data_IF_399651998143
#
_entry.id   IF_399651998143
#
_cell.length_a   1.000
_cell.length_b   1.000
_cell.length_c   1.000
_cell.angle_alpha   90.00
_cell.angle_beta   90.00
_cell.angle_gamma   90.00
#
_symmetry.space_group_name_H-M   'P 1'
#
loop_
_entity.id
_entity.type
_entity.pdbx_description
1 polymer ?
#
# COMPACT_ATOMS: atom_id res chain seq x y z
N UNK A 1 8.32 17.33 -28.66
CA UNK A 1 8.03 16.05 -29.38
C UNK A 1 9.04 15.25 -29.68
N UNK A 2 10.70 15.61 -29.67
CA UNK A 2 11.35 14.65 -29.31
C UNK A 2 11.67 13.44 -28.52
N UNK A 3 11.77 14.17 -27.06
CA UNK A 3 11.59 13.07 -26.04
C UNK A 3 10.15 12.21 -25.76
N UNK A 4 9.13 12.52 -26.65
CA UNK A 4 8.15 12.04 -26.83
C UNK A 4 8.55 10.82 -27.44
N UNK A 5 9.33 10.96 -28.99
CA UNK A 5 9.85 10.19 -29.76
C UNK A 5 10.75 8.70 -29.16
N UNK A 6 11.53 8.79 -28.03
CA UNK A 6 12.27 7.99 -27.58
C UNK A 6 11.81 7.17 -26.37
N UNK A 7 10.47 7.50 -26.39
CA UNK A 7 10.02 7.04 -25.12
C UNK A 7 8.45 6.06 -25.42
N UNK A 8 7.82 6.16 -26.65
CA UNK A 8 7.01 5.30 -27.13
C UNK A 8 7.21 5.26 -28.65
N UNK A 9 6.73 4.08 -28.59
CA UNK A 9 6.97 3.03 -30.34
C UNK A 9 5.92 4.70 -31.60
N UNK A 10 6.77 4.62 -32.59
CA UNK A 10 6.35 5.64 -33.75
C UNK A 10 5.16 6.10 -33.93
N UNK A 11 4.48 4.49 -33.66
CA UNK A 11 3.42 4.21 -34.39
C UNK A 11 1.89 4.57 -33.28
N UNK A 12 2.63 4.35 -31.87
CA UNK A 12 1.22 5.22 -30.99
C UNK A 12 1.22 6.22 -31.43
N UNK A 13 1.95 7.17 -31.46
CA UNK A 13 2.07 8.58 -31.24
C UNK A 13 1.38 9.54 -32.53
N UNK A 14 1.95 8.49 -33.87
CA UNK A 14 1.35 8.85 -34.99
C UNK A 14 -0.16 8.65 -34.85
N UNK A 15 -0.80 7.65 -34.28
CA UNK A 15 -2.07 7.22 -33.79
C UNK A 15 -2.67 8.51 -32.71
N UNK A 16 -2.24 8.49 -32.17
CA UNK A 16 -2.81 9.90 -31.50
C UNK A 16 -3.07 11.16 -32.32
N UNK A 17 -1.81 11.44 -33.09
CA UNK A 17 -2.08 12.76 -34.16
C UNK A 17 -3.52 12.38 -34.98
N UNK A 18 -3.65 11.30 -35.39
CA UNK A 18 -4.08 10.70 -36.27
C UNK A 18 -5.93 11.49 -35.49
N UNK A 19 -6.02 10.78 -34.38
CA UNK A 19 -7.12 10.67 -33.41
C UNK A 19 -7.69 12.17 -33.13
N UNK A 20 -6.63 13.30 -33.36
CA UNK A 20 -7.03 14.59 -32.99
C UNK A 20 -7.60 15.36 -34.53
N UNK A 21 -7.34 15.27 -35.53
CA UNK A 21 -7.27 15.30 -36.69
C UNK A 21 -8.46 14.24 -37.78
N UNK A 22 -8.55 13.26 -37.42
CA UNK A 22 -9.90 12.89 -38.62
C UNK A 22 -10.81 12.13 -37.49
N UNK A 23 -12.26 12.26 -37.50
CA UNK A 23 -13.30 11.13 -36.75
C UNK A 23 -12.80 9.59 -37.36
N UNK A 24 -11.78 9.01 -36.60
CA UNK A 24 -11.11 8.23 -37.33
C UNK A 24 -12.17 6.73 -35.43
N UNK A 25 -12.34 5.75 -36.31
CA UNK A 25 -12.94 4.73 -35.74
C UNK A 25 -12.77 4.86 -34.15
N UNK A 26 -13.33 5.28 -33.26
CA UNK A 26 -13.08 5.25 -32.10
C UNK A 26 -13.10 3.86 -31.41
N UNK A 27 -13.62 3.04 -31.74
CA UNK A 27 -14.00 1.49 -31.52
C UNK A 27 -12.84 0.45 -32.14
N UNK A 28 -12.01 1.53 -32.70
CA UNK A 28 -10.25 0.53 -33.31
C UNK A 28 -8.95 1.25 -32.38
N UNK A 29 -9.36 2.44 -31.82
CA UNK A 29 -8.71 3.32 -30.53
C UNK A 29 -9.25 2.37 -29.11
N UNK A 30 -9.95 2.01 -29.04
CA UNK A 30 -10.42 1.25 -28.15
C UNK A 30 -9.95 0.11 -27.84
N UNK A 31 -9.89 -0.54 -28.77
CA UNK A 31 -9.35 -1.88 -29.26
C UNK A 31 -7.89 -2.15 -28.85
N UNK A 32 -6.99 -1.14 -29.86
CA UNK A 32 -5.85 -1.19 -29.60
C UNK A 32 -5.45 -0.44 -28.19
N UNK A 33 -5.96 -0.38 -27.34
CA UNK A 33 -5.78 0.27 -26.51
C UNK A 33 -5.90 -1.00 -25.23
N UNK A 34 -6.40 -2.34 -25.54
CA UNK A 34 -6.76 -3.55 -24.62
C UNK A 34 -5.82 -4.31 -25.01
N UNK A 35 -5.47 -4.18 -25.91
CA UNK A 35 -4.39 -5.66 -26.57
C UNK A 35 -3.65 -5.74 -25.63
N UNK A 36 -2.63 -4.89 -25.12
CA UNK A 36 -1.63 -5.71 -23.72
C UNK A 36 -2.05 -5.72 -22.33
N UNK A 37 -2.81 -6.72 -21.65
CA UNK A 37 -2.56 -6.96 -20.52
C UNK A 37 -1.15 -6.66 -19.49
N UNK A 38 -0.95 -5.20 -18.95
CA UNK A 38 -0.21 -4.92 -18.39
C UNK A 38 -0.02 -5.63 -17.11
N UNK A 39 -0.66 -6.33 -16.59
CA UNK A 39 -0.10 -7.32 -15.86
C UNK A 39 0.68 -8.66 -15.80
N UNK A 40 0.23 -9.01 -17.04
CA UNK A 40 0.73 -10.05 -17.78
C UNK A 40 2.22 -10.28 -17.43
N UNK A 41 2.69 -11.16 -16.47
CA UNK A 41 4.12 -11.35 -16.49
C UNK A 41 4.97 -11.28 -18.00
N UNK A 42 4.60 -11.55 -19.11
CA UNK A 42 4.92 -11.65 -20.17
C UNK A 42 5.08 -10.60 -20.75
N UNK A 43 4.00 -9.70 -20.43
CA UNK A 43 3.97 -8.28 -21.36
C UNK A 43 5.22 -7.47 -20.52
N UNK A 44 5.11 -7.81 -19.24
CA UNK A 44 6.13 -7.12 -18.76
C UNK A 44 7.14 -7.17 -18.57
N UNK A 45 7.90 -8.69 -18.67
CA UNK A 45 9.03 -9.38 -19.62
C UNK A 45 9.86 -8.85 -20.55
N UNK A 46 8.83 -8.71 -21.75
CA UNK A 46 9.33 -7.57 -22.84
C UNK A 46 9.32 -6.18 -23.31
N UNK A 47 8.85 -5.82 -21.69
CA UNK A 47 8.59 -4.29 -21.41
C UNK A 47 10.27 -3.74 -20.69
N UNK A 48 10.50 -4.75 -19.69
CA UNK A 48 11.47 -4.61 -18.85
C UNK A 48 12.61 -4.67 -19.89
N UNK A 49 13.00 -5.87 -20.92
CA UNK A 49 13.84 -6.27 -21.89
C UNK A 49 13.92 -4.84 -22.74
N UNK A 50 13.04 -4.66 -23.59
CA UNK A 50 12.93 -3.08 -24.01
C UNK A 50 13.31 -1.76 -23.46
N UNK A 51 13.42 -1.83 -22.49
CA UNK A 51 14.05 -0.65 -21.39
C UNK A 51 15.61 -1.10 -20.95
N UNK A 52 15.82 -2.10 -20.71
CA UNK A 52 17.45 -2.06 -20.38
C UNK A 52 18.08 -2.68 -21.67
N UNK A 53 17.19 -2.70 -22.95
CA UNK A 53 18.46 -2.70 -24.04
C UNK A 53 19.51 -2.05 -24.23
N UNK A 54 18.97 -0.68 -23.55
CA UNK A 54 20.46 0.27 -23.95
C UNK A 54 21.17 0.40 -22.82
N UNK A 55 20.95 -0.40 -21.79
CA UNK A 55 21.81 -0.58 -20.76
C UNK A 55 22.41 -2.70 -21.09
N UNK A 56 23.58 -2.13 -20.96
CA UNK A 56 24.74 -3.58 -21.33
C UNK A 56 24.33 -4.40 -20.25
N UNK A 57 23.07 -4.72 -19.90
CA UNK A 57 23.15 -5.79 -18.50
C UNK A 57 23.10 -7.35 -19.25
N UNK A 58 23.99 -8.19 -18.31
CA UNK A 58 24.09 -9.43 -18.72
C UNK A 58 22.80 -10.31 -18.11
N UNK A 59 23.23 -11.51 -19.02
CA UNK A 59 21.92 -12.39 -18.76
C UNK A 59 21.65 -12.83 -17.41
N UNK A 60 22.53 -13.33 -16.81
CA UNK A 60 22.11 -13.42 -14.82
C UNK A 60 21.79 -12.44 -14.21
N UNK A 61 22.30 -11.19 -14.47
CA UNK A 61 21.57 -9.87 -13.68
C UNK A 61 20.15 -9.56 -14.54
N UNK A 62 19.55 -9.98 -16.00
CA UNK A 62 18.66 -10.04 -16.51
C UNK A 62 17.59 -11.10 -15.72
N UNK A 63 17.96 -12.23 -15.43
CA UNK A 63 17.27 -13.16 -14.63
C UNK A 63 16.33 -12.66 -13.47
N UNK A 64 17.58 -12.27 -12.82
CA UNK A 64 17.69 -11.57 -11.35
C UNK A 64 16.35 -10.68 -11.30
N UNK A 65 16.32 -9.10 -12.45
CA UNK A 65 15.33 -8.45 -12.14
C UNK A 65 14.50 -8.59 -13.03
N UNK A 66 14.09 -10.01 -13.63
CA UNK A 66 12.71 -10.37 -13.60
C UNK A 66 12.43 -11.42 -12.83
N UNK A 67 13.15 -12.27 -12.05
CA UNK A 67 12.40 -12.87 -10.76
C UNK A 67 12.01 -11.77 -9.62
N UNK A 68 12.68 -10.60 -9.38
CA UNK A 68 12.06 -9.87 -8.59
C UNK A 68 10.87 -8.94 -9.45
N UNK A 69 10.77 -8.76 -10.51
CA UNK A 69 9.35 -8.54 -10.78
C UNK A 69 8.04 -9.46 -10.90
N UNK A 70 8.34 -10.75 -11.09
CA UNK A 70 7.66 -11.34 -10.48
C UNK A 70 7.07 -11.61 -8.94
N UNK A 71 8.09 -11.23 -8.51
CA UNK A 71 7.92 -11.28 -6.35
C UNK A 71 7.06 -9.90 -6.98
N UNK A 72 7.78 -8.65 -6.86
CA UNK A 72 6.95 -7.42 -6.55
C UNK A 72 5.45 -7.29 -7.27
N UNK A 73 5.39 -7.97 -8.50
CA UNK A 73 3.22 -8.39 -9.09
C UNK A 73 2.97 -8.86 -8.18
N UNK A 74 3.26 -10.18 -7.47
CA UNK A 74 2.74 -10.92 -6.36
C UNK A 74 2.62 -10.14 -4.94
N UNK A 75 3.16 -9.14 -4.87
CA UNK A 75 3.02 -8.28 -3.50
C UNK A 75 2.42 -7.30 -3.66
N UNK A 76 2.18 -6.91 -5.39
CA UNK A 76 1.44 -5.70 -5.12
C UNK A 76 -0.16 -6.45 -5.21
N UNK A 77 0.01 -7.22 -6.02
CA UNK A 77 -1.54 -7.42 -6.22
C UNK A 77 -2.07 -8.48 -4.71
N UNK A 78 -1.27 -8.95 -3.88
CA UNK A 78 -1.74 -9.06 -2.41
C UNK A 78 -2.16 -7.81 -1.64
N UNK A 79 -1.81 -6.75 -1.86
CA UNK A 79 -1.84 -5.42 -1.27
C UNK A 79 -2.95 -4.82 -2.07
N UNK A 80 -3.82 -5.29 -3.17
CA UNK A 80 -4.73 -4.68 -3.93
C UNK A 80 -5.72 -4.77 -3.39
N UNK A 81 -6.55 -4.11 -2.61
CA UNK A 81 -7.91 -3.83 -2.12
C UNK A 81 -9.43 -3.62 -3.44
N UNK A 82 -9.06 -3.66 -4.28
CA UNK A 82 -9.95 -3.40 -5.57
C UNK A 82 -9.68 -3.93 -6.77
N UNK A 83 -10.54 -4.53 -7.18
CA UNK A 83 -10.77 -5.43 -8.46
C UNK A 83 -10.80 -4.24 -9.23
N UNK A 84 -10.02 -4.06 -10.35
CA UNK A 84 -10.47 -3.26 -11.62
C UNK A 84 -10.68 -4.13 -12.82
N UNK A 85 -11.25 -3.43 -13.85
CA UNK A 85 -11.83 -3.78 -15.32
C UNK A 85 -13.16 -5.78 -14.79
N UNK A 86 -13.85 -5.47 -14.04
CA UNK A 86 -14.82 -6.27 -13.38
C UNK A 86 -15.96 -5.72 -14.74
N UNK A 87 -16.73 -5.93 -15.46
CA UNK A 87 -18.32 -5.59 -15.93
C UNK A 87 -18.87 -6.14 -15.42
N UNK A 88 -19.62 -5.63 -14.72
CA UNK A 88 -21.27 -5.47 -14.32
C UNK A 88 -22.16 -4.58 -14.43
N UNK A 89 -23.12 -5.34 -14.02
CA UNK A 89 -24.92 -4.59 -14.80
C UNK A 89 -25.66 -4.84 -13.50
N UNK A 90 -26.01 -3.46 -13.49
CA UNK A 90 -27.12 -2.89 -12.55
C UNK A 90 -28.46 -4.04 -13.06
N UNK A 91 -29.05 -4.48 -12.20
CA UNK A 91 -30.17 -5.13 -12.69
C UNK A 91 -31.60 -4.81 -12.13
N UNK A 92 -31.44 -3.93 -10.87
CA UNK A 92 -32.46 -3.91 -10.14
C UNK A 92 -32.08 -3.08 -8.96
N UNK A 93 -32.76 -1.30 -8.67
CA UNK A 93 -32.23 -0.09 -7.86
C UNK A 93 -33.77 -0.43 -6.69
N UNK A 94 -33.93 -0.58 -5.58
CA UNK A 94 -34.97 -0.64 -4.74
C UNK A 94 -34.64 0.22 -3.71
N UNK A 95 -35.42 1.96 -3.30
CA UNK A 95 -35.31 2.20 -1.88
C UNK A 95 -36.36 2.87 -1.64
N UNK A 96 -36.24 3.02 -0.39
CA UNK A 96 -37.53 3.73 0.67
C UNK A 96 -36.70 5.01 1.94
N UNK A 97 -37.77 5.57 1.73
CA UNK A 97 -37.25 6.56 2.55
C UNK A 97 -35.81 7.50 2.69
N UNK A 98 -34.89 7.72 1.31
CA UNK A 98 -33.82 8.06 1.18
C UNK A 98 -34.14 9.96 0.18
N UNK A 99 -33.57 10.56 0.66
CA UNK A 99 -33.71 11.49 0.28
C UNK A 99 -35.32 12.43 0.37
N UNK A 100 -35.70 12.43 -1.02
CA UNK A 100 -37.50 13.17 -1.00
C UNK A 100 -38.13 12.13 -1.09
N UNK A 101 -38.10 11.06 -1.64
CA UNK A 101 -38.75 9.65 -1.53
C UNK A 101 -39.07 9.51 -0.46
N UNK A 102 -40.08 8.62 -0.75
CA UNK A 102 -41.12 7.91 0.06
C UNK A 102 -40.91 6.82 0.13
N UNK A 103 -41.72 5.50 0.54
CA UNK A 103 -41.43 4.10 0.51
C UNK A 103 -41.62 3.27 -0.91
N UNK A 104 -41.38 2.42 -0.67
CA UNK A 104 -41.39 1.20 -2.24
C UNK A 104 -41.09 1.98 -3.53
N UNK A 105 -39.98 2.67 -3.69
CA UNK A 105 -39.26 3.04 -5.29
C UNK A 105 -38.73 1.83 -5.90
N UNK A 106 -38.61 1.49 -6.65
CA UNK A 106 -38.02 0.56 -7.27
C UNK A 106 -37.84 0.74 -9.49
N UNK A 107 -36.74 0.70 -9.80
CA UNK A 107 -36.07 0.73 -11.29
C UNK A 107 -35.72 -0.44 -11.50
N UNK A 108 -36.18 -1.16 -12.41
CA UNK A 108 -36.19 -2.85 -12.91
C UNK A 108 -35.31 -2.36 -14.21
N UNK A 109 -33.84 -2.49 -14.04
CA UNK A 109 -33.25 -2.20 -15.21
C UNK A 109 -33.04 -3.27 -16.64
N UNK A 110 -33.30 -4.45 -16.40
CA UNK A 110 -33.49 -5.04 -16.87
C UNK A 110 -34.67 -5.22 -18.42
N UNK A 111 -35.81 -4.53 -17.51
CA UNK A 111 -36.90 -4.14 -18.50
C UNK A 111 -36.37 -2.24 -19.17
N UNK A 112 -35.80 -2.01 -19.53
CA UNK A 112 -34.89 -0.47 -19.86
C UNK A 112 -33.88 -1.23 -20.92
N UNK A 113 -34.61 -0.84 -21.82
CA UNK A 113 -33.73 -0.71 -23.30
C UNK A 113 -33.50 0.69 -24.11
N UNK A 114 -32.37 0.48 -24.62
CA UNK A 114 -31.55 1.67 -25.36
C UNK A 114 -31.82 3.46 -24.11
N UNK A 115 -31.64 4.31 -24.58
CA UNK A 115 -31.72 5.60 -23.68
C UNK A 115 -32.68 5.64 -23.29
N UNK A 116 -32.84 6.11 -22.16
CA UNK A 116 -34.18 6.50 -20.95
C UNK A 116 -33.65 7.70 -20.61
N UNK A 117 -35.15 8.44 -20.40
CA UNK A 117 -34.96 9.97 -20.03
C UNK A 117 -35.77 10.27 -18.75
N UNK A 118 -35.14 10.67 -17.63
CA UNK A 118 -35.78 10.81 -16.38
C UNK A 118 -36.20 12.42 -16.59
N UNK A 119 -37.64 12.31 -16.50
CA UNK A 119 -37.96 13.72 -16.24
C UNK A 119 -38.61 14.36 -15.42
N UNK A 120 -38.70 15.70 -15.02
CA UNK A 120 -39.94 16.27 -13.71
C UNK A 120 -39.00 17.50 -13.48
N UNK A 121 -39.82 17.73 -12.50
CA UNK A 121 -39.19 19.54 -12.26
C UNK A 121 -38.32 19.76 -11.25
N UNK A 122 -37.54 20.56 -11.13
CA UNK A 122 -36.36 20.92 -10.42
C UNK A 122 -36.84 20.44 -9.03
N UNK A 123 -35.86 19.95 -8.29
CA UNK A 123 -35.99 19.31 -7.08
C UNK A 123 -37.05 18.41 -6.89
N UNK A 124 -37.35 17.99 -8.16
CA UNK A 124 -38.30 16.20 -8.11
C UNK A 124 -37.67 15.06 -7.49
N UNK A 125 -36.36 15.62 -6.78
CA UNK A 125 -35.30 14.02 -6.91
C UNK A 125 -34.70 13.57 -7.93
N UNK A 126 -34.47 13.77 -9.28
CA UNK A 126 -33.95 13.24 -9.99
C UNK A 126 -32.77 12.82 -10.01
N UNK A 127 -31.86 13.57 -9.39
CA UNK A 127 -30.14 13.19 -9.11
C UNK A 127 -30.39 12.46 -8.19
N UNK A 128 -31.40 12.21 -7.05
CA UNK A 128 -31.51 11.76 -5.65
C UNK A 128 -31.78 10.19 -5.82
N UNK A 129 -31.60 9.40 -7.24
CA UNK A 129 -32.05 8.27 -7.82
C UNK A 129 -30.49 7.87 -7.98
N UNK A 130 -29.60 8.88 -8.54
CA UNK A 130 -28.41 8.04 -8.92
C UNK A 130 -27.93 8.57 -7.39
N UNK A 131 -28.14 9.54 -6.42
CA UNK A 131 -27.19 9.50 -4.64
C UNK A 131 -27.95 8.15 -4.22
N UNK A 132 -28.91 8.08 -4.51
CA UNK A 132 -29.53 6.45 -3.39
C UNK A 132 -28.87 5.06 -4.83
N UNK A 133 -28.02 5.27 -5.41
CA UNK A 133 -27.14 4.29 -5.57
C UNK A 133 -25.95 3.74 -4.92
N UNK A 134 -24.93 5.69 -5.58
CA UNK A 134 -24.02 5.75 -4.61
C UNK A 134 -24.09 5.70 -3.19
N UNK A 135 -25.08 5.80 -2.86
CA UNK A 135 -25.37 5.51 -1.09
C UNK A 135 -25.40 4.25 -0.92
N UNK A 136 -26.17 3.59 -1.62
CA UNK A 136 -26.05 2.12 -1.24
C UNK A 136 -24.92 1.04 -1.50
N UNK A 137 -24.16 1.66 -3.06
CA UNK A 137 -23.02 1.15 -3.44
C UNK A 137 -21.71 1.12 -2.24
N UNK A 138 -21.65 3.24 -2.23
CA UNK A 138 -20.59 3.45 -1.64
C UNK A 138 -20.48 3.99 -0.46
N UNK A 139 -21.78 3.77 0.25
CA UNK A 139 -21.96 5.01 1.74
C UNK A 139 -21.38 6.26 1.26
N UNK A 140 -22.01 7.11 0.37
CA UNK A 140 -21.46 8.09 -0.40
C UNK A 140 -22.57 8.97 -1.02
N UNK A 141 -22.54 10.33 -1.60
CA UNK A 141 -23.10 11.00 -2.24
C UNK A 141 -22.14 11.48 -3.43
N UNK A 142 -23.19 12.28 -4.72
CA UNK A 142 -22.25 12.97 -5.79
C UNK A 142 -21.76 14.16 -5.11
N UNK A 143 -22.69 14.75 -3.82
CA UNK A 143 -22.20 15.62 -3.17
C UNK A 143 -20.64 15.83 -2.39
N UNK A 144 -20.22 14.48 -1.86
CA UNK A 144 -19.49 13.80 -1.18
C UNK A 144 -19.77 14.56 0.40
N UNK A 145 -20.09 15.29 0.83
CA UNK A 145 -19.98 16.08 1.85
C UNK A 145 -21.52 15.93 2.96
N UNK A 146 -22.41 15.16 2.50
CA UNK A 146 -23.67 14.65 3.25
C UNK A 146 -23.39 13.68 4.21
N UNK A 147 -23.42 13.57 5.53
CA UNK A 147 -23.90 13.08 6.88
C UNK A 147 -25.07 12.57 6.22
N UNK A 148 -24.79 11.07 6.71
CA UNK A 148 -25.95 10.08 6.54
C UNK A 148 -26.86 10.34 7.23
N UNK A 149 -27.36 11.03 8.23
CA UNK A 149 -28.34 11.32 8.72
C UNK A 149 -29.37 12.51 7.77
N UNK A 150 -28.73 13.33 6.87
CA UNK A 150 -29.37 13.75 5.73
C UNK A 150 -29.45 13.03 4.65
N UNK A 151 -29.27 12.15 4.19
CA UNK A 151 -29.69 10.37 3.33
C UNK A 151 -30.64 10.54 3.54
N UNK A 152 -31.56 10.32 5.05
CA UNK A 152 -32.69 9.95 5.37
C UNK A 152 -33.88 11.00 5.03
N UNK A 153 -35.20 10.56 4.73
CA UNK A 153 -35.97 11.63 4.38
C UNK A 153 -36.18 12.35 5.75
N UNK A 154 -36.25 13.70 5.64
CA UNK A 154 -36.28 14.50 7.35
C UNK A 154 -37.69 14.19 7.96
N UNK A 155 -38.63 13.86 7.31
CA UNK A 155 -40.08 13.16 7.98
C UNK A 155 -39.85 12.01 8.58
N UNK A 156 -38.95 10.91 8.04
CA UNK A 156 -38.61 9.64 8.33
C UNK A 156 -37.55 9.33 9.71
N UNK A 157 -37.56 8.20 10.07
CA UNK A 157 -36.47 7.65 11.09
C UNK A 157 -35.55 6.83 10.56
N UNK A 158 -35.61 6.09 9.49
CA UNK A 158 -35.17 4.78 8.90
C UNK A 158 -35.07 5.09 7.37
N UNK A 159 -34.16 5.01 6.83
CA UNK A 159 -34.20 4.76 4.81
C UNK A 159 -33.41 3.77 4.72
N UNK A 160 -33.76 2.75 3.57
CA UNK A 160 -33.07 1.68 3.14
C UNK A 160 -32.83 1.90 1.54
N UNK A 161 -31.98 0.80 1.20
CA UNK A 161 -31.63 0.86 -0.24
C UNK A 161 -31.28 -0.63 -0.24
N UNK A 162 -31.48 -1.19 -1.53
CA UNK A 162 -30.90 -2.76 -2.02
C UNK A 162 -30.79 -2.38 -3.69
N UNK A 163 -29.09 -2.90 -3.91
CA UNK A 163 -29.16 -3.00 -5.75
C UNK A 163 -28.98 -4.25 -5.50
N UNK A 164 -29.72 -4.98 -6.93
CA UNK A 164 -29.15 -6.49 -7.46
C UNK A 164 -28.38 -5.97 -8.57
N UNK A 165 -27.28 -6.81 -8.92
CA UNK A 165 -26.37 -6.63 -9.37
C UNK A 165 -25.44 -7.71 -10.19
N UNK A 166 -25.39 -8.15 -11.56
CA UNK A 166 -25.10 -9.42 -12.04
C UNK A 166 -23.13 -9.13 -12.73
N UNK A 167 -22.52 -10.38 -12.28
CA UNK A 167 -20.83 -10.06 -13.23
C UNK A 167 -21.00 -11.80 -13.38
N UNK A 168 -21.04 -11.54 -14.49
CA UNK A 168 -21.17 -12.85 -15.60
C UNK A 168 -22.38 -13.52 -15.23
N UNK A 169 -22.24 -15.15 -14.85
CA UNK A 169 -23.55 -15.27 -13.97
C UNK A 169 -23.91 -15.67 -12.85
N UNK A 170 -23.15 -14.85 -12.22
CA UNK A 170 -23.27 -14.50 -10.64
C UNK A 170 -24.01 -13.46 -10.74
N UNK A 171 -24.89 -13.54 -9.04
CA UNK A 171 -25.49 -12.07 -8.70
C UNK A 171 -25.42 -11.71 -7.31
N UNK A 172 -25.17 -10.35 -7.39
CA UNK A 172 -24.57 -9.58 -6.22
C UNK A 172 -25.65 -8.83 -5.61
N UNK A 173 -26.14 -9.26 -4.44
CA UNK A 173 -27.05 -8.08 -3.73
C UNK A 173 -26.33 -7.42 -2.96
N UNK A 174 -26.62 -5.89 -2.24
CA UNK A 174 -26.52 -5.33 -1.48
C UNK A 174 -27.68 -4.50 -0.85
N UNK A 175 -27.60 -4.49 0.26
CA UNK A 175 -28.77 -3.76 1.25
C UNK A 175 -28.00 -2.92 2.22
N UNK A 176 -28.49 -1.64 2.05
CA UNK A 176 -27.98 -0.92 3.00
C UNK A 176 -29.26 -0.05 3.86
N UNK A 177 -28.94 -0.56 5.45
CA UNK A 177 -30.29 0.73 5.86
C UNK A 177 -29.38 1.41 6.98
N UNK A 178 -30.10 3.10 6.79
CA UNK A 178 -29.58 3.92 7.76
C UNK A 178 -31.11 4.46 8.82
N UNK A 179 -30.49 4.70 9.68
CA UNK A 179 -31.60 4.65 11.08
C UNK A 179 -30.60 6.19 11.60
N UNK A 180 -32.07 7.15 12.21
CA UNK A 180 -31.66 8.10 12.62
C UNK A 180 -31.58 7.79 14.34
N UNK A 181 -30.65 7.99 14.77
CA UNK A 181 -30.31 8.60 16.67
C UNK A 181 -29.99 9.48 17.35
N UNK A 182 -30.58 10.05 18.34
CA UNK A 182 -30.38 10.85 19.01
C UNK A 182 -28.82 10.49 20.18
N UNK A 183 -27.88 11.27 20.08
CA UNK A 183 -26.21 10.93 20.80
C UNK A 183 -26.14 12.58 21.74
N UNK A 184 -25.92 12.03 22.91
CA UNK A 184 -25.68 13.04 24.18
C UNK A 184 -24.25 13.21 24.07
N UNK A 185 -23.82 14.64 24.04
CA UNK A 185 -22.22 14.92 24.20
C UNK A 185 -22.13 16.16 24.85
N UNK A 186 -21.76 16.07 26.05
CA UNK A 186 -21.64 17.05 26.73
C UNK A 186 -22.93 17.97 27.07
N UNK A 187 -23.79 17.28 26.96
CA UNK A 187 -25.35 18.18 27.68
C UNK A 187 -26.12 18.63 25.69
N UNK A 188 -25.33 18.78 25.13
CA UNK A 188 -26.21 18.73 23.43
C UNK A 188 -26.60 17.49 22.92
N UNK A 189 -27.48 17.42 22.52
CA UNK A 189 -28.55 16.69 21.97
C UNK A 189 -28.12 17.03 20.08
N UNK A 190 -27.44 15.95 19.26
CA UNK A 190 -26.89 15.70 18.30
C UNK A 190 -28.18 14.60 17.42
N UNK A 191 -28.13 14.91 16.33
CA UNK A 191 -28.58 14.07 15.34
C UNK A 191 -28.12 13.22 14.61
N UNK A 192 -27.86 11.76 15.00
CA UNK A 192 -26.82 11.24 13.94
C UNK A 192 -27.41 10.27 13.37
N UNK A 193 -26.70 8.93 12.39
CA UNK A 193 -27.34 7.70 11.65
C UNK A 193 -26.55 6.34 11.84
N UNK A 194 -26.84 5.78 12.31
CA UNK A 194 -26.29 4.03 12.54
C UNK A 194 -26.76 3.82 11.11
N UNK A 195 -25.96 3.42 9.89
CA UNK A 195 -26.00 2.78 8.78
C UNK A 195 -25.33 0.76 9.07
N UNK A 196 -26.40 0.09 9.22
CA UNK A 196 -26.23 -1.13 8.82
C UNK A 196 -26.07 -1.74 7.07
N UNK A 197 -25.51 -3.00 6.91
CA UNK A 197 -24.86 -3.06 5.41
C UNK A 197 -24.99 -4.89 5.55
N UNK A 198 -25.67 -4.94 4.54
CA UNK A 198 -25.01 -6.57 4.15
C UNK A 198 -25.39 -6.75 2.24
N UNK A 199 -24.11 -7.89 2.50
CA UNK A 199 -24.11 -8.10 1.15
C UNK A 199 -23.16 -9.84 1.06
N UNK A 200 -24.10 -10.11 0.14
CA UNK A 200 -24.09 -11.86 -0.75
C UNK A 200 -24.24 -11.46 -1.71
N UNK A 201 -23.35 -12.47 -2.52
CA UNK A 201 -24.14 -13.07 -3.60
C UNK A 201 -24.82 -14.59 -3.72
N UNK A 202 -25.29 -14.97 -4.99
CA UNK A 202 -26.09 -16.00 -5.36
C UNK A 202 -24.98 -16.52 -6.39
N UNK A 203 -24.45 -17.64 -6.38
CA UNK A 203 -23.80 -18.73 -7.13
C UNK A 203 -23.96 -18.82 -8.21
N UNK A 204 -23.64 -19.94 -9.21
CA UNK A 204 -24.50 -20.57 -10.32
C UNK A 204 -25.19 -21.76 -10.19
N UNK A 205 -24.94 -22.19 -8.58
CA UNK A 205 -25.80 -23.33 -8.26
C UNK A 205 -26.90 -22.87 -7.54
N UNK A 206 -26.81 -21.24 -7.28
CA UNK A 206 -28.57 -21.11 -6.72
C UNK A 206 -27.90 -20.90 -5.40
N UNK A 207 -26.81 -21.14 -4.80
CA UNK A 207 -26.31 -21.05 -3.10
C UNK A 207 -26.28 -19.58 -2.79
N UNK A 208 -26.41 -19.10 -1.57
CA UNK A 208 -26.58 -17.91 -1.01
C UNK A 208 -25.10 -17.86 0.01
N UNK A 209 -24.00 -16.84 -0.84
CA UNK A 209 -22.86 -17.05 -0.20
C UNK A 209 -22.39 -15.47 0.39
N UNK A 210 -22.29 -15.85 2.22
CA UNK A 210 -22.28 -14.15 2.26
C UNK A 210 -21.05 -13.71 1.92
N UNK A 211 -20.77 -12.12 1.67
CA UNK A 211 -19.60 -11.54 1.75
C UNK A 211 -19.37 -10.35 3.20
N UNK A 212 -19.97 -10.48 3.70
CA UNK A 212 -20.01 -9.56 5.31
C UNK A 212 -18.61 -9.81 5.49
N UNK A 213 -17.80 -8.81 5.92
CA UNK A 213 -16.74 -8.77 6.67
C UNK A 213 -17.04 -9.08 8.16
N UNK A 214 -15.99 -8.98 9.14
CA UNK A 214 -16.63 -8.67 10.77
C UNK A 214 -16.90 -7.42 11.48
N UNK A 215 -16.59 -6.40 10.40
CA UNK A 215 -17.36 -4.80 10.63
C UNK A 215 -17.67 -4.52 9.26
N UNK A 216 -19.07 -3.28 9.52
CA UNK A 216 -19.53 -2.74 8.44
C UNK A 216 -18.35 -1.98 7.64
N UNK A 217 -16.75 -2.03 7.72
CA UNK A 217 -16.01 -1.30 7.20
C UNK A 217 -15.18 -2.50 6.36
N UNK A 218 -15.37 -3.53 6.65
CA UNK A 218 -14.71 -4.47 6.33
C UNK A 218 -15.56 -5.29 5.03
N UNK A 219 -16.74 -5.09 5.48
CA UNK A 219 -17.69 -5.48 4.59
C UNK A 219 -17.73 -4.33 3.31
N UNK A 220 -17.57 -3.05 3.68
CA UNK A 220 -17.93 -1.80 1.99
C UNK A 220 -15.59 -2.30 1.56
N UNK A 221 -14.60 -2.43 2.29
CA UNK A 221 -14.02 -2.78 1.91
C UNK A 221 -14.39 -4.46 0.70
N UNK A 222 -14.46 -5.41 1.24
CA UNK A 222 -15.06 -6.57 0.11
C UNK A 222 -16.00 -5.95 -0.78
N UNK A 223 -17.44 -5.07 -0.65
CA UNK A 223 -17.57 -4.06 -1.98
C UNK A 223 -16.87 -3.23 -3.15
N UNK A 224 -15.64 -2.55 -2.35
CA UNK A 224 -14.44 -2.04 -3.11
C UNK A 224 -14.40 -2.91 -3.54
N UNK A 225 -14.11 -4.00 -3.25
CA UNK A 225 -13.34 -5.18 -4.00
C UNK A 225 -14.05 -5.74 -5.40
N UNK A 226 -15.01 -5.96 -5.09
CA UNK A 226 -16.25 -6.82 -6.69
C UNK A 226 -16.25 -4.88 -7.43
N UNK A 227 -16.87 -4.07 -6.96
CA UNK A 227 -17.44 -2.94 -7.81
C UNK A 227 -16.35 -1.73 -8.02
N UNK A 228 -15.06 -1.93 -7.25
CA UNK A 228 -14.08 -0.73 -7.47
C UNK A 228 -14.56 0.69 -6.45
N UNK A 229 -13.68 1.47 -6.81
CA UNK A 229 -13.93 2.60 -5.68
C UNK A 229 -15.02 4.02 -6.46
N UNK A 230 -15.29 4.32 -5.60
CA UNK A 230 -16.86 5.94 -6.24
C UNK A 230 -16.05 6.05 -7.45
N UNK A 231 -14.63 6.83 -6.84
CA UNK A 231 -13.51 7.51 -7.74
C UNK A 231 -13.86 6.82 -9.44
N UNK A 232 -14.12 5.47 -9.50
CA UNK A 232 -13.54 4.66 -10.62
C UNK A 232 -14.45 5.15 -11.20
N UNK A 233 -16.08 4.65 -10.55
CA UNK A 233 -17.41 4.83 -11.14
C UNK A 233 -17.52 5.84 -11.47
N UNK A 234 -17.38 7.32 -10.75
CA UNK A 234 -17.88 8.40 -11.25
C UNK A 234 -16.97 8.85 -12.73
N UNK A 235 -15.82 8.55 -12.46
CA UNK A 235 -15.18 8.37 -13.83
C UNK A 235 -15.55 7.73 -14.94
N UNK A 236 -16.18 6.14 -15.08
CA UNK A 236 -16.24 5.81 -15.77
C UNK A 236 -17.67 5.75 -16.08
N UNK A 237 -18.73 5.23 -15.69
CA UNK A 237 -20.08 4.81 -15.34
C UNK A 237 -21.09 5.98 -15.11
N UNK A 238 -20.99 6.64 -14.30
CA UNK A 238 -21.26 8.25 -14.27
C UNK A 238 -20.69 9.50 -14.03
N UNK A 239 -21.36 9.76 -15.12
CA UNK A 239 -20.99 11.27 -15.40
C UNK A 239 -22.18 12.37 -14.61
N UNK A 240 -21.84 12.99 -13.38
CA UNK A 240 -22.10 13.66 -12.74
C UNK A 240 -22.30 15.03 -13.48
N UNK A 241 -23.46 16.34 -12.90
CA UNK A 241 -23.36 17.22 -13.27
C UNK A 241 -22.42 18.23 -13.15
N UNK A 242 -21.45 17.95 -12.29
CA UNK A 242 -20.39 18.98 -11.12
C UNK A 242 -18.83 18.33 -11.74
N UNK A 243 -18.79 16.92 -11.88
CA UNK A 243 -17.91 16.43 -11.63
C UNK A 243 -17.54 15.73 -13.69
N UNK A 244 -18.29 16.11 -14.47
CA UNK A 244 -17.97 15.13 -15.89
C UNK A 244 -17.08 16.02 -16.51
N UNK A 245 -16.62 17.11 -16.21
CA UNK A 245 -15.18 17.93 -16.92
C UNK A 245 -13.91 17.54 -15.64
N UNK A 246 -14.28 17.13 -14.76
CA UNK A 246 -12.54 16.78 -13.93
C UNK A 246 -11.72 16.47 -14.73
N UNK A 247 -11.75 15.57 -15.45
CA UNK A 247 -10.35 15.12 -16.35
C UNK A 247 -9.99 16.27 -17.58
N UNK A 248 -10.86 17.03 -17.95
CA UNK A 248 -10.52 18.77 -18.48
C UNK A 248 -9.83 19.51 -17.47
N UNK A 249 -10.49 19.93 -16.45
CA UNK A 249 -10.44 20.86 -15.54
C UNK A 249 -8.85 20.78 -14.82
N UNK A 250 -8.73 19.18 -14.41
CA UNK A 250 -7.74 19.03 -13.34
C UNK A 250 -6.28 19.48 -13.98
N UNK A 251 -5.73 19.52 -13.55
CA UNK A 251 -4.11 19.68 -13.77
C UNK A 251 -3.31 18.22 -14.31
N UNK A 252 -2.16 18.51 -14.88
CA UNK A 252 -1.40 17.62 -15.60
C UNK A 252 -1.29 16.35 -15.05
N UNK A 253 -0.64 16.51 -13.54
CA UNK A 253 -0.80 15.45 -12.97
C UNK A 253 -1.59 14.73 -12.57
N UNK A 254 -2.83 15.26 -12.06
CA UNK A 254 -4.37 14.45 -12.00
C UNK A 254 -4.55 13.59 -13.09
N UNK A 255 -4.66 14.34 -14.89
CA UNK A 255 -5.04 13.77 -15.82
C UNK A 255 -4.12 12.05 -15.64
N UNK A 256 -3.07 12.63 -15.74
CA UNK A 256 -1.93 11.37 -15.51
C UNK A 256 -2.39 9.95 -14.97
N UNK A 257 -2.74 10.48 -14.01
CA UNK A 257 -3.25 9.47 -12.22
C UNK A 257 -4.44 8.90 -12.96
N UNK A 258 -5.24 9.87 -13.59
CA UNK A 258 -7.00 9.33 -13.96
C UNK A 258 -6.68 8.49 -15.37
N UNK A 259 -5.77 9.08 -16.30
CA UNK A 259 -5.31 7.76 -17.27
C UNK A 259 -4.35 6.70 -16.65
N UNK A 260 -3.29 6.75 -15.75
CA UNK A 260 -2.92 5.36 -15.33
C UNK A 260 -4.28 4.46 -14.44
N UNK A 261 -4.94 4.96 -13.74
CA UNK A 261 -5.89 3.97 -13.69
C UNK A 261 -6.64 3.56 -14.49
N UNK A 262 -6.88 4.03 -15.48
CA UNK A 262 -7.78 3.49 -16.87
C UNK A 262 -6.64 2.43 -17.67
N UNK A 263 -5.70 2.69 -17.71
CA UNK A 263 -5.02 1.69 -18.52
C UNK A 263 -4.15 0.50 -17.33
N UNK A 264 -4.63 0.75 -16.57
CA UNK A 264 -4.36 0.14 -15.34
C UNK A 264 -2.84 -0.13 -15.02
N UNK A 265 -1.95 1.24 -15.03
CA UNK A 265 -0.78 1.57 -14.64
C UNK A 265 -0.29 1.71 -13.36
N UNK A 266 -1.10 1.28 -12.61
CA UNK A 266 -1.01 1.73 -10.55
C UNK A 266 -0.16 0.32 -10.33
N UNK A 267 -0.16 0.01 -11.25
CA UNK A 267 0.38 -1.49 -10.31
C UNK A 267 1.93 -1.38 -10.63
N UNK A 268 2.50 -0.65 -11.39
CA UNK A 268 3.99 -0.38 -11.93
C UNK A 268 4.42 0.91 -10.59
N UNK A 269 3.59 1.82 -9.99
CA UNK A 269 3.87 2.71 -9.17
C UNK A 269 3.52 2.03 -7.50
N UNK A 270 2.87 0.71 -7.49
CA UNK A 270 2.90 0.14 -6.63
C UNK A 270 4.46 -0.87 -6.23
N UNK A 271 4.78 -1.30 -7.48
CA UNK A 271 6.36 -1.91 -7.57
C UNK A 271 7.05 -0.98 -7.03
N UNK A 272 6.98 -0.31 -7.81
CA UNK A 272 7.82 0.91 -7.47
C UNK A 272 8.29 1.53 -6.06
N UNK A 273 7.02 1.38 -5.22
CA UNK A 273 6.95 1.96 -4.02
C UNK A 273 7.52 0.82 -2.98
N UNK A 274 7.13 -0.48 -3.35
CA UNK A 274 7.75 -1.69 -2.39
C UNK A 274 8.62 -1.71 -2.82
N UNK A 275 9.78 -1.55 -4.32
CA UNK A 275 10.71 -1.90 -4.60
C UNK A 275 11.70 -0.58 -3.40
N UNK A 276 11.18 0.73 -3.84
CA UNK A 276 11.81 1.86 -3.40
C UNK A 276 11.94 1.79 -1.74
N UNK A 277 10.97 1.19 -1.09
CA UNK A 277 11.37 0.76 0.54
C UNK A 277 11.82 -0.36 0.87
N UNK A 278 11.90 -1.89 0.17
CA UNK A 278 13.22 -2.62 0.13
C UNK A 278 14.71 -1.60 -0.22
N UNK A 279 14.83 -1.42 -0.46
CA UNK A 279 15.95 -0.58 -1.41
C UNK A 279 16.57 0.23 -0.47
N UNK A 280 15.41 1.13 0.28
CA UNK A 280 15.74 2.21 1.32
C UNK A 280 16.82 1.65 2.33
N UNK A 281 16.34 0.56 2.83
CA UNK A 281 16.75 -0.31 3.90
C UNK A 281 18.22 -1.17 3.52
N UNK A 282 18.27 -1.69 2.54
CA UNK A 282 20.07 -1.93 1.86
C UNK A 282 20.87 -0.61 1.44
N UNK A 283 20.24 0.66 1.08
CA UNK A 283 21.16 1.60 0.88
C UNK A 283 21.83 1.73 2.51
N UNK A 284 20.97 1.94 3.23
CA UNK A 284 21.09 2.22 4.64
C UNK A 284 21.99 1.80 5.26
N UNK A 285 21.95 -0.05 5.10
CA UNK A 285 23.26 -0.65 5.72
C UNK A 285 24.32 -0.57 4.86
N UNK A 286 24.56 -0.47 3.42
CA UNK A 286 25.50 -0.13 2.48
C UNK A 286 26.34 1.03 2.43
N UNK A 287 25.76 2.44 3.37
CA UNK A 287 25.83 3.71 3.92
C UNK A 287 27.03 3.57 4.94
N UNK A 288 26.54 2.62 5.47
CA UNK A 288 27.01 2.38 7.16
C UNK A 288 28.29 1.31 6.46
N UNK A 289 28.58 0.39 5.56
CA UNK A 289 29.39 -0.21 5.61
C UNK A 289 30.81 0.55 4.51
N UNK A 290 30.08 0.95 3.55
CA UNK A 290 30.66 1.82 2.87
C UNK A 290 31.83 3.32 2.86
N UNK A 291 31.34 4.03 4.11
CA UNK A 291 32.03 4.99 5.09
C UNK A 291 32.94 4.23 6.09
N UNK A 292 33.71 3.02 6.39
CA UNK A 292 34.34 2.47 6.79
C UNK A 292 35.44 1.73 5.93
N UNK A 293 36.59 2.24 6.23
CA UNK A 293 37.92 1.51 6.09
C UNK A 293 38.74 0.63 6.65
N UNK A 294 37.34 -0.80 6.56
CA UNK A 294 38.35 -1.87 7.28
C UNK A 294 39.67 -2.24 6.93
N UNK A 295 40.64 -1.97 6.20
CA UNK A 295 41.39 -2.34 5.90
C UNK A 295 42.70 -1.54 6.63
N UNK A 296 42.33 -0.14 7.12
CA UNK A 296 42.73 0.64 7.66
C UNK A 296 42.79 0.13 9.20
N UNK A 297 41.46 0.15 9.64
CA UNK A 297 41.27 -0.10 10.96
C UNK A 297 41.62 -1.18 11.08
N UNK A 298 41.73 -2.57 10.59
CA UNK A 298 42.36 -4.15 10.84
C UNK A 298 44.27 -4.11 10.68
N UNK A 299 44.61 -2.89 10.02
CA UNK A 299 46.10 -2.82 10.39
C UNK A 299 46.50 -1.80 11.50
N UNK A 300 45.47 -0.98 12.01
CA UNK A 300 45.66 -0.48 13.21
C UNK A 300 45.74 -1.42 14.63
N UNK A 301 44.55 -2.15 14.46
CA UNK A 301 44.57 -3.17 15.09
C UNK A 301 45.45 -4.41 15.38
N UNK A 302 45.64 -4.73 14.50
CA UNK A 302 47.24 -5.62 14.29
C UNK A 302 48.84 -4.90 14.47
N UNK A 303 48.51 -3.25 14.45
CA UNK A 303 49.67 -3.25 15.02
C UNK A 303 49.75 -2.69 16.28
N UNK A 304 48.30 -2.37 17.29
CA UNK A 304 48.58 -1.93 18.43
C UNK A 304 48.47 -3.83 19.74
N UNK A 305 47.96 -4.66 18.72
CA UNK A 305 48.30 -5.86 19.30
C UNK A 305 49.35 -6.35 19.43
N UNK A 306 50.61 -6.26 18.27
CA UNK A 306 51.64 -6.47 17.84
C UNK A 306 52.78 -5.29 18.79
N UNK A 307 52.08 -4.24 19.36
CA UNK A 307 52.86 -3.32 20.12
C UNK A 307 52.52 -3.63 21.46
N UNK A 308 51.25 -4.43 21.79
CA UNK A 308 50.83 -4.99 22.88
C UNK A 308 51.43 -5.98 23.53
N UNK A 309 51.61 -7.13 22.73
CA UNK A 309 52.51 -8.16 22.88
C UNK A 309 53.82 -7.99 23.10
N UNK A 310 54.66 -7.04 22.56
CA UNK A 310 55.83 -6.47 22.71
C UNK A 310 56.36 -6.11 24.51
N UNK A 311 55.48 -4.91 24.62
CA UNK A 311 54.74 -4.83 25.73
C UNK A 311 54.91 -5.78 27.34
N UNK A 312 53.93 -6.76 26.88
CA UNK A 312 53.74 -7.76 27.96
C UNK A 312 54.57 -8.70 27.82
N UNK A 313 56.00 -9.02 26.96
CA UNK A 313 57.60 -9.75 26.92
C UNK A 313 58.07 -8.84 27.46
N UNK A 314 57.96 -7.61 27.19
CA UNK A 314 59.00 -6.73 28.52
C UNK A 314 58.75 -6.46 29.95
N UNK A 315 57.28 -6.60 30.18
CA UNK A 315 56.78 -6.72 31.79
C UNK A 315 57.33 -8.03 32.01
N UNK A 316 56.95 -9.30 31.58
CA UNK A 316 56.88 -10.50 31.88
C UNK A 316 58.41 -10.83 32.57
N UNK A 317 59.65 -10.38 31.68
CA UNK A 317 60.58 -10.86 31.48
C UNK A 317 61.58 -9.32 32.79
N UNK A 318 61.12 -8.18 33.15
CA UNK A 318 60.80 -7.32 34.48
C UNK A 318 60.09 -8.40 35.36
N UNK A 319 59.37 -8.53 35.15
CA UNK A 319 58.47 -9.55 36.70
C UNK A 319 59.32 -10.77 37.16
N UNK A 320 60.08 -11.34 36.02
CA UNK A 320 60.76 -12.44 36.24
C UNK A 320 62.17 -12.07 36.87
N UNK A 321 62.55 -11.26 36.62
CA UNK A 321 64.01 -10.40 37.30
C UNK A 321 63.53 -9.88 38.65
N UNK A 322 62.18 -9.48 39.07
CA UNK A 322 61.66 -8.82 40.29
C UNK A 322 61.71 -9.88 41.30
N UNK A 323 61.20 -11.43 40.37
CA UNK A 323 60.92 -12.65 41.60
C UNK A 323 62.35 -13.07 41.60
N UNK A 324 63.21 -13.35 40.94
CA UNK A 324 64.51 -13.70 41.01
C UNK A 324 65.21 -12.74 42.46
N UNK A 325 65.13 -11.43 42.16
CA UNK A 325 65.77 -10.82 43.39
C UNK A 325 65.04 -10.54 44.70
N UNK A 326 63.63 -10.63 44.60
CA UNK A 326 62.73 -11.34 45.77
C UNK A 326 63.09 -12.51 46.64
N UNK A 327 63.33 -13.72 45.35
CA UNK A 327 63.79 -14.96 46.28
C UNK A 327 65.08 -14.72 46.65
N UNK A 328 66.30 -14.04 46.16
CA UNK A 328 67.67 -13.85 46.76
C UNK A 328 67.41 -13.30 48.11
N UNK A 329 66.91 -12.21 47.98
CA UNK A 329 66.22 -11.13 49.40
C UNK A 329 65.76 -12.08 50.52
N UNK A 330 64.81 -13.05 49.93
CA UNK A 330 64.05 -14.00 51.11
C UNK A 330 65.45 -14.83 51.45
N UNK A 331 66.31 -15.90 50.59
CA UNK A 331 67.14 -16.74 51.10
C UNK A 331 68.46 -15.78 51.85
N UNK A 332 68.57 -14.80 51.78
CA UNK A 332 69.36 -13.50 52.67
C UNK A 332 68.65 -13.76 54.31
N UNK A 333 67.59 -12.75 54.02
CA UNK A 333 66.72 -12.98 55.22
C UNK A 333 66.84 -14.69 56.20
N UNK A 334 66.98 -15.45 55.56
CA UNK A 334 66.71 -17.13 56.17
C UNK A 334 68.43 -17.29 56.50
N UNK A 335 68.83 -16.73 55.87
CA UNK A 335 70.47 -16.65 56.61
C UNK A 335 70.94 -15.95 57.80
N UNK A 336 70.22 -14.28 57.38
CA UNK A 336 70.58 -13.71 58.88
C UNK A 336 69.45 -14.35 59.77
N UNK A 337 68.86 -14.92 59.86
CA UNK A 337 67.68 -15.18 60.54
C UNK A 337 68.23 -16.57 61.52
N UNK A 338 69.06 -17.44 60.60
CA UNK A 338 69.55 -18.30 61.18
C UNK A 338 71.33 -18.09 61.72
N UNK A 339 71.59 -16.51 61.59
CA UNK A 339 72.51 -16.15 62.29
C UNK A 339 72.27 -15.55 64.04
N UNK A 340 71.36 -15.48 63.74
CA UNK A 340 70.20 -14.41 64.74
C UNK A 340 70.08 -15.87 65.86
N UNK A 341 69.84 -16.70 65.29
CA UNK A 341 69.30 -17.87 66.02
C UNK A 341 70.01 -18.26 66.80
N UNK A 342 71.44 -18.73 66.07
CA UNK A 342 72.75 -19.19 66.43
C UNK A 342 73.53 -17.62 67.54
N UNK A 343 72.61 -17.09 67.92
CA UNK A 343 73.58 -15.95 68.86
C UNK A 343 72.72 -16.59 70.30
N UNK A 344 73.80 -17.00 70.98
CA UNK A 344 73.64 -17.26 72.88
C UNK A 344 72.47 -16.42 73.34
N UNK A 345 71.64 -16.43 73.71
CA UNK A 345 70.57 -15.96 74.67
C UNK A 345 71.30 -15.55 76.21
N UNK A 346 72.38 -15.83 76.19
CA UNK A 346 72.60 -15.96 77.91
C UNK A 346 73.36 -14.28 77.52
N UNK A 347 71.79 -13.75 79.14
CA UNK A 347 71.87 -12.26 79.25
C UNK A 347 73.28 -12.53 80.33
N UNK A 348 74.18 -11.77 80.08
CA UNK A 348 75.12 -11.39 80.97
C UNK A 348 74.94 -10.27 81.71
N UNK A 349 74.34 -10.90 83.27
CA UNK A 349 73.83 -9.94 84.06
C UNK A 349 74.86 -8.93 84.97
N UNK A 350 74.98 -7.79 84.21
CA UNK A 350 76.60 -6.87 85.19
C UNK A 350 75.66 -6.36 86.02
N UNK A 351 75.68 -6.72 87.00
CA UNK A 351 75.23 -5.87 88.66
C UNK A 351 76.62 -5.97 89.09
N UNK A 352 77.70 -5.21 89.11
CA UNK A 352 78.58 -4.35 90.25
C UNK A 352 78.31 -2.69 89.77
#
# INVERSE_FOLDING_TARGET
KEVAQHRFKPDTISFLNRAAGERGNVEELANSIHQDNMRDPVVQEELIREYLSDYQVDEDLMKKVLDLNIEYIKKAEESEEISRNIKWNLRELQWSNLFNYGEGNRIDFDNLNGTVGIFGKNYSGKSSIIDSLLFILFNTTSKKERKNVNIINQNREEGTGEASISIGDEQYYISRTSTKYTKRLKGEETLEAKTDLNFYKIDKNGEKISLNGLTRNDTDKNIRKVFGSIEDFLLTSLSSQLDSLSFIREGSTERKKILAKFLDLEIFEKKFRLAKEDASDLKGALRRIGDRDYDTEIAEAEKELFDGEKALIFQEAECRVLKEQAQDCVSEIAIIDAKIDSIPAEVINITK
#
